data_IF_486514953772
#
_entry.id   IF_486514953772
#
_cell.length_a   1.000
_cell.length_b   1.000
_cell.length_c   1.000
_cell.angle_alpha   90.00
_cell.angle_beta   90.00
_cell.angle_gamma   90.00
#
_symmetry.space_group_name_H-M   'P 1'
#
loop_
_entity.id
_entity.type
_entity.pdbx_description
1 polymer ?
#
# COMPACT_ATOMS: atom_id res chain seq x y z
N UNK A 1 26.80 -12.78 17.81
CA UNK A 1 26.61 -14.36 18.09
C UNK A 1 24.94 -14.65 17.47
N UNK A 2 25.27 -14.80 15.57
CA UNK A 2 24.29 -15.22 14.98
C UNK A 2 23.91 -16.15 14.69
N UNK A 3 22.92 -16.61 16.02
CA UNK A 3 21.86 -18.22 15.78
C UNK A 3 20.47 -17.16 15.10
N UNK A 4 20.48 -17.97 13.81
CA UNK A 4 18.98 -17.11 13.30
C UNK A 4 18.28 -17.36 14.18
N UNK A 5 17.28 -16.63 14.28
CA UNK A 5 15.92 -16.89 15.04
C UNK A 5 15.18 -17.93 15.22
N UNK A 6 15.01 -18.78 15.66
CA UNK A 6 14.43 -19.67 16.09
C UNK A 6 12.91 -19.05 15.54
N UNK A 7 12.09 -19.45 14.43
CA UNK A 7 10.74 -18.66 14.39
C UNK A 7 9.93 -19.87 14.91
N UNK A 8 10.07 -21.22 14.73
CA UNK A 8 8.93 -21.63 15.53
C UNK A 8 8.76 -21.00 16.90
N UNK A 9 9.68 -20.67 17.92
CA UNK A 9 9.63 -20.02 19.12
C UNK A 9 8.87 -18.83 19.25
N UNK A 10 9.59 -17.92 17.89
CA UNK A 10 8.41 -16.66 17.85
C UNK A 10 7.59 -17.24 17.97
N UNK A 11 6.97 -17.77 16.37
CA UNK A 11 5.40 -18.09 16.14
C UNK A 11 4.67 -18.73 17.75
N UNK A 12 5.23 -19.66 18.33
CA UNK A 12 5.03 -19.99 18.88
C UNK A 12 4.01 -19.13 20.43
N UNK A 13 5.09 -17.71 20.80
CA UNK A 13 5.29 -16.88 21.46
C UNK A 13 4.05 -16.02 20.86
N UNK A 14 4.04 -15.70 19.86
CA UNK A 14 2.66 -15.25 19.10
C UNK A 14 1.06 -15.77 19.43
N UNK A 15 1.19 -17.24 18.93
CA UNK A 15 -0.08 -17.75 19.48
C UNK A 15 -0.66 -17.93 20.30
N UNK A 16 0.04 -18.30 21.74
CA UNK A 16 -0.11 -18.06 23.14
C UNK A 16 -0.43 -16.71 23.79
N UNK A 17 -0.12 -15.64 23.07
CA UNK A 17 -0.49 -14.58 23.71
C UNK A 17 -1.75 -13.66 24.18
N UNK A 18 -2.28 -13.64 25.20
CA UNK A 18 -2.76 -13.21 25.75
C UNK A 18 -3.48 -11.98 25.69
N UNK A 19 -4.49 -11.50 24.61
CA UNK A 19 -4.59 -10.08 24.50
C UNK A 19 -4.65 -9.37 25.55
N UNK A 20 -5.02 -9.69 26.79
CA UNK A 20 -5.44 -9.01 27.70
C UNK A 20 -4.14 -8.90 28.91
N UNK A 21 -3.19 -9.62 28.31
CA UNK A 21 -1.64 -9.29 29.22
C UNK A 21 -1.02 -8.13 29.41
N UNK A 22 -0.45 -7.90 30.51
CA UNK A 22 0.45 -6.07 31.05
C UNK A 22 1.14 -5.98 29.90
N UNK A 23 1.39 -6.84 28.66
CA UNK A 23 1.61 -5.98 27.52
C UNK A 23 1.03 -5.81 26.31
N UNK A 24 0.12 -6.06 26.27
CA UNK A 24 -1.14 -6.12 25.26
C UNK A 24 -0.88 -4.35 24.82
N UNK A 25 -1.16 -4.59 23.20
CA UNK A 25 -1.66 -3.52 22.85
C UNK A 25 -2.76 -2.97 22.69
N UNK A 26 -2.41 -1.55 23.91
CA UNK A 26 -3.32 -0.21 23.92
C UNK A 26 -3.17 1.06 23.01
N UNK A 27 -4.48 1.02 21.82
CA UNK A 27 -4.43 2.12 20.77
C UNK A 27 -4.11 3.42 21.25
N UNK A 28 -3.61 3.93 20.78
CA UNK A 28 -3.45 5.62 21.55
C UNK A 28 -4.88 6.30 21.05
N UNK A 29 -5.13 7.31 22.03
CA UNK A 29 -5.89 7.82 21.78
C UNK A 29 -6.10 8.99 21.04
N UNK A 30 -7.01 8.87 20.15
CA UNK A 30 -6.98 10.34 19.33
C UNK A 30 -8.14 11.69 19.44
N UNK A 31 -7.18 12.43 19.28
CA UNK A 31 -8.16 13.89 19.62
C UNK A 31 -9.41 14.43 19.35
N UNK A 32 -9.68 13.52 18.32
CA UNK A 32 -11.40 13.35 18.12
C UNK A 32 -11.18 14.50 17.04
N UNK A 33 -10.33 15.05 16.82
CA UNK A 33 -10.23 16.29 15.56
C UNK A 33 -10.10 15.79 13.98
N UNK A 34 -11.08 16.87 13.31
CA UNK A 34 -10.97 16.56 12.08
C UNK A 34 -9.38 16.39 11.67
N UNK A 35 -8.90 14.98 10.96
CA UNK A 35 -7.67 14.59 10.29
C UNK A 35 -7.28 15.75 9.03
N UNK A 36 -6.25 16.96 8.99
CA UNK A 36 -5.97 17.16 7.85
C UNK A 36 -4.62 16.80 6.79
N UNK A 37 -4.88 16.34 5.88
CA UNK A 37 -4.14 16.06 4.90
C UNK A 37 -3.29 17.32 4.10
N UNK A 38 -2.36 17.26 3.50
CA UNK A 38 -1.16 17.97 3.17
C UNK A 38 -0.79 17.22 1.96
N UNK A 39 -0.22 18.04 0.69
CA UNK A 39 -0.13 17.46 -0.61
C UNK A 39 1.26 18.43 -0.29
N UNK A 40 2.27 17.63 -1.22
CA UNK A 40 3.70 17.85 -0.91
C UNK A 40 3.80 18.78 -2.88
N UNK A 41 3.05 18.31 -3.38
CA UNK A 41 2.44 19.13 -4.69
C UNK A 41 1.36 19.58 -4.98
N UNK A 42 0.55 20.69 -5.37
CA UNK A 42 -0.86 21.14 -5.91
C UNK A 42 -1.19 19.98 -7.20
N UNK A 43 -2.44 19.73 -7.28
CA UNK A 43 -3.16 19.59 -8.64
C UNK A 43 -2.71 20.10 -10.02
N UNK A 44 -2.67 21.40 -9.78
CA UNK A 44 -2.19 22.65 -11.26
C UNK A 44 -1.07 22.18 -11.41
N UNK A 45 0.14 21.81 -10.24
CA UNK A 45 1.51 21.60 -10.38
C UNK A 45 1.69 20.59 -10.95
N UNK A 46 0.67 19.39 -10.61
CA UNK A 46 1.18 18.05 -10.75
C UNK A 46 0.16 17.56 -11.99
N UNK A 47 -0.48 18.34 -12.73
CA UNK A 47 -0.81 18.24 -14.09
C UNK A 47 -0.23 18.76 -14.96
N UNK A 48 0.97 20.03 -14.42
CA UNK A 48 1.80 20.50 -15.35
C UNK A 48 2.96 19.87 -15.67
N UNK A 49 3.33 19.06 -14.51
CA UNK A 49 4.31 17.87 -14.64
C UNK A 49 4.35 16.76 -15.45
N UNK A 50 2.96 16.25 -15.38
CA UNK A 50 2.34 15.48 -16.38
C UNK A 50 2.23 15.79 -17.69
N UNK A 51 2.07 16.89 -17.90
CA UNK A 51 1.55 17.18 -19.34
C UNK A 51 3.10 17.83 -20.03
N UNK A 52 4.19 18.06 -19.68
CA UNK A 52 5.45 17.90 -19.64
C UNK A 52 6.10 16.58 -20.08
N UNK A 53 6.06 15.46 -18.89
CA UNK A 53 6.09 14.29 -19.41
C UNK A 53 5.33 13.43 -20.88
N UNK A 54 4.46 14.22 -21.17
CA UNK A 54 3.59 13.66 -22.30
C UNK A 54 4.55 14.64 -23.65
N UNK A 55 4.31 15.49 -23.47
CA UNK A 55 5.89 15.99 -24.51
C UNK A 55 7.05 15.33 -24.68
N UNK A 56 7.56 14.75 -23.51
CA UNK A 56 8.54 13.60 -23.46
C UNK A 56 8.29 12.50 -24.10
N UNK A 57 7.39 12.21 -24.19
CA UNK A 57 6.58 11.24 -24.70
C UNK A 57 6.48 11.42 -26.26
N UNK A 58 5.65 12.17 -26.50
CA UNK A 58 5.53 12.58 -27.93
C UNK A 58 7.31 12.32 -28.94
N UNK A 59 8.03 13.36 -27.96
CA UNK A 59 9.20 13.40 -28.81
C UNK A 59 10.35 12.22 -28.67
N UNK A 60 9.52 11.06 -28.06
CA UNK A 60 10.39 9.79 -28.40
C UNK A 60 11.19 9.40 -26.75
N UNK A 61 11.44 10.58 -26.36
CA UNK A 61 12.35 10.37 -25.01
C UNK A 61 11.97 9.50 -23.89
N UNK A 62 10.59 9.10 -23.95
CA UNK A 62 10.25 7.65 -23.21
C UNK A 62 8.97 7.50 -23.48
N UNK A 63 8.82 6.13 -23.47
CA UNK A 63 7.61 5.71 -23.81
C UNK A 63 6.30 5.42 -22.63
N UNK A 64 6.87 5.99 -21.35
CA UNK A 64 6.02 5.48 -19.99
C UNK A 64 6.71 6.03 -19.20
N UNK A 65 5.87 6.95 -18.13
CA UNK A 65 6.62 6.81 -17.11
C UNK A 65 5.43 7.33 -15.58
N UNK A 66 5.75 6.94 -14.47
CA UNK A 66 4.72 6.68 -13.42
C UNK A 66 5.21 8.00 -12.52
N UNK A 67 5.07 9.30 -12.29
CA UNK A 67 5.31 10.59 -11.81
C UNK A 67 4.28 10.10 -10.71
N UNK A 68 4.80 10.76 -9.24
CA UNK A 68 4.01 10.35 -7.81
C UNK A 68 4.16 11.68 -7.03
N UNK A 69 3.38 12.18 -5.85
CA UNK A 69 3.07 12.59 -5.44
C UNK A 69 3.23 12.30 -3.90
N UNK A 70 3.33 13.32 -2.85
CA UNK A 70 3.84 12.57 -1.43
C UNK A 70 2.33 13.37 -0.89
N UNK A 71 1.14 12.33 0.01
CA UNK A 71 0.43 13.18 1.07
C UNK A 71 1.24 12.92 2.17
N UNK A 72 0.64 13.74 3.34
CA UNK A 72 1.17 13.55 4.60
C UNK A 72 0.29 14.50 5.45
N UNK A 73 0.25 13.43 6.65
CA UNK A 73 -0.80 14.00 7.68
C UNK A 73 -0.06 13.16 9.54
N UNK A 74 -0.89 13.86 10.66
CA UNK A 74 -0.15 13.43 11.77
C UNK A 74 -0.46 11.87 11.92
N UNK A 75 0.16 10.87 11.82
CA UNK A 75 -0.18 9.58 12.29
C UNK A 75 0.42 9.46 13.84
N UNK A 76 -0.66 9.21 14.45
CA UNK A 76 -0.53 9.07 16.55
C UNK A 76 -0.15 7.73 16.47
N UNK A 77 -0.81 6.57 15.82
CA UNK A 77 -0.47 5.08 16.05
C UNK A 77 -0.49 4.86 14.88
N UNK A 78 0.63 4.64 14.33
CA UNK A 78 0.93 3.68 12.79
C UNK A 78 0.27 2.28 13.17
N UNK A 79 0.33 1.70 13.91
CA UNK A 79 0.19 0.08 14.47
C UNK A 79 -1.62 0.09 14.35
N UNK A 80 -2.47 0.98 15.13
CA UNK A 80 -3.93 1.13 14.98
C UNK A 80 -4.08 1.25 13.44
N UNK A 81 -3.04 2.11 13.00
CA UNK A 81 -3.65 2.38 11.36
C UNK A 81 -3.28 1.15 10.54
N UNK A 82 -2.32 0.66 10.60
CA UNK A 82 -2.33 -0.89 9.69
C UNK A 82 -3.35 -1.84 10.27
N UNK A 83 -3.93 -1.71 11.41
CA UNK A 83 -4.53 -2.71 11.70
C UNK A 83 -6.23 -2.40 10.68
N UNK A 84 -6.43 -1.00 10.70
CA UNK A 84 -7.72 -0.89 9.98
C UNK A 84 -7.17 -1.09 8.66
N UNK A 85 -5.98 -0.32 8.25
CA UNK A 85 -5.61 -0.51 6.56
C UNK A 85 -5.83 -2.29 6.35
N UNK A 86 -5.34 -3.10 7.24
CA UNK A 86 -5.19 -4.95 6.94
C UNK A 86 -7.26 -5.16 6.92
N UNK A 87 -7.86 -4.58 7.53
CA UNK A 87 -9.54 -5.34 7.61
C UNK A 87 -10.04 -4.38 6.44
N UNK A 88 -9.61 -2.93 5.88
CA UNK A 88 -10.82 -2.19 5.10
C UNK A 88 -9.92 -2.08 3.83
N UNK A 89 -8.59 -2.62 3.57
CA UNK A 89 -8.46 -3.20 2.63
C UNK A 89 -7.17 -4.60 2.19
N UNK A 90 -7.34 -5.14 2.72
CA UNK A 90 -7.08 -6.76 2.62
C UNK A 90 -6.13 -6.87 1.30
N UNK A 91 -4.78 -7.11 1.36
CA UNK A 91 -4.00 -7.27 0.25
C UNK A 91 -2.80 -8.92 0.02
N UNK A 92 -2.81 -8.90 -0.94
CA UNK A 92 -1.80 -10.35 -0.32
C UNK A 92 -0.28 -10.26 0.51
N UNK A 93 0.02 -8.85 0.15
CA UNK A 93 1.04 -8.65 0.85
C UNK A 93 1.18 -7.56 1.84
N UNK A 94 0.17 -7.85 3.15
CA UNK A 94 0.85 -6.57 4.03
C UNK A 94 2.08 -6.54 4.63
N UNK A 95 2.59 -5.73 4.88
CA UNK A 95 3.74 -5.47 6.04
C UNK A 95 3.58 -4.77 6.88
N UNK A 96 4.16 -4.28 8.35
CA UNK A 96 4.26 -3.67 9.40
C UNK A 96 5.96 -3.63 10.00
N UNK A 97 6.17 -2.60 9.77
CA UNK A 97 7.82 -3.10 10.29
C UNK A 97 8.28 -1.58 10.72
N UNK A 98 8.97 -1.71 12.02
CA UNK A 98 9.24 -0.76 12.90
C UNK A 98 10.94 -0.92 12.86
N UNK A 99 11.71 0.31 12.67
CA UNK A 99 13.12 0.40 12.68
C UNK A 99 13.73 1.52 13.45
N UNK A 100 15.14 1.43 13.19
CA UNK A 100 15.80 2.77 13.20
C UNK A 100 16.59 2.85 11.78
N UNK A 101 15.98 4.28 11.37
CA UNK A 101 16.59 5.16 9.70
C UNK A 101 18.15 5.48 9.67
N UNK A 102 18.70 5.62 9.10
CA UNK A 102 19.97 5.65 8.69
C UNK A 102 20.63 7.20 9.34
N UNK A 103 19.54 8.29 9.55
CA UNK A 103 19.80 9.24 10.73
C UNK A 103 19.46 8.74 11.81
N UNK A 104 19.47 7.71 12.60
CA UNK A 104 19.64 7.36 14.01
C UNK A 104 18.08 7.19 14.05
N UNK A 105 17.00 7.96 13.45
CA UNK A 105 15.36 7.69 14.19
C UNK A 105 14.94 6.70 14.32
N UNK A 106 14.13 6.78 15.11
CA UNK A 106 12.77 5.63 14.57
C UNK A 106 12.09 6.05 13.56
N UNK A 107 11.57 4.88 12.93
CA UNK A 107 10.93 5.09 11.99
C UNK A 107 9.64 3.46 11.74
N UNK A 108 8.55 3.72 11.03
CA UNK A 108 7.61 2.90 10.75
C UNK A 108 6.96 2.86 9.80
N UNK A 109 7.03 1.98 9.27
CA UNK A 109 6.26 1.91 7.61
C UNK A 109 5.50 0.92 7.65
N UNK A 110 4.51 0.93 7.25
CA UNK A 110 3.46 -0.21 6.85
C UNK A 110 2.37 0.10 5.81
N UNK A 111 2.12 -0.94 4.79
CA UNK A 111 1.13 -1.12 3.78
C UNK A 111 0.44 -2.44 2.96
N UNK A 112 -0.08 -2.04 2.36
CA UNK A 112 -0.75 -3.06 1.58
C UNK A 112 -0.59 -3.35 0.30
N UNK A 113 0.65 -4.09 -0.03
CA UNK A 113 0.69 -3.99 -1.46
C UNK A 113 -0.27 -5.38 -2.56
N UNK A 114 -0.93 -4.78 -3.37
CA UNK A 114 -1.10 -5.52 -4.34
C UNK A 114 -0.61 -6.32 -5.08
N UNK A 115 0.00 -5.89 -5.56
CA UNK A 115 1.68 -7.18 -6.30
C UNK A 115 3.05 -7.03 -5.59
N UNK A 116 3.30 -8.23 -6.17
CA UNK A 116 4.62 -9.00 -6.26
C UNK A 116 5.36 -8.33 -7.00
N UNK A 117 6.71 -7.48 -6.38
CA UNK A 117 7.63 -6.98 -6.71
C UNK A 117 8.75 -8.31 -7.51
N UNK A 118 8.89 -9.22 -6.66
CA UNK A 118 9.49 -10.18 -7.30
C UNK A 118 9.64 -11.64 -6.35
N UNK A 119 9.60 -12.60 -6.94
CA UNK A 119 8.90 -13.94 -6.01
C UNK A 119 9.81 -14.95 -6.78
N UNK A 120 11.29 -15.50 -6.08
CA UNK A 120 11.69 -16.64 -5.83
C UNK A 120 11.76 -17.59 -5.10
N UNK A 121 11.69 -19.11 -5.87
CA UNK A 121 11.46 -20.36 -5.70
C UNK A 121 12.69 -21.16 -5.44
N UNK A 122 13.70 -21.00 -4.30
CA UNK A 122 14.70 -21.68 -4.05
C UNK A 122 14.79 -23.37 -4.71
N UNK A 123 13.88 -24.16 -4.51
CA UNK A 123 13.62 -25.42 -4.74
C UNK A 123 13.39 -25.27 -6.28
N UNK A 124 12.81 -25.07 -7.14
CA UNK A 124 12.60 -25.11 -8.53
C UNK A 124 13.49 -24.22 -9.54
N UNK A 125 14.23 -23.20 -8.60
CA UNK A 125 14.81 -22.10 -9.14
C UNK A 125 13.98 -21.33 -10.00
N UNK A 126 12.59 -20.93 -10.12
CA UNK A 126 11.29 -20.62 -10.92
C UNK A 126 11.81 -18.92 -9.74
N UNK A 127 11.72 -18.19 -10.86
CA UNK A 127 11.75 -15.83 -10.82
C UNK A 127 10.09 -15.93 -11.16
N UNK A 128 9.05 -15.33 -10.67
CA UNK A 128 8.13 -14.52 -10.60
C UNK A 128 7.82 -13.06 -10.63
N UNK A 129 7.22 -12.71 -11.73
CA UNK A 129 7.06 -10.47 -11.49
C UNK A 129 5.70 -11.28 -12.04
N UNK A 130 4.82 -10.08 -11.21
CA UNK A 130 3.14 -9.74 -11.22
C UNK A 130 3.10 -8.64 -11.58
N UNK A 131 3.49 -7.94 -13.03
CA UNK A 131 3.04 -6.60 -13.42
C UNK A 131 1.74 -6.14 -13.60
N UNK A 132 1.85 -4.89 -12.90
CA UNK A 132 -0.18 -4.89 -13.12
C UNK A 132 -0.16 -3.90 -13.46
N UNK A 133 -1.10 -3.37 -14.99
CA UNK A 133 -1.04 -2.15 -14.98
C UNK A 133 -2.88 -1.92 -15.62
N UNK A 134 -3.23 -1.10 -15.73
CA UNK A 134 -4.48 -0.37 -15.56
C UNK A 134 -5.30 -0.77 -14.35
N UNK A 135 -6.05 0.75 -14.14
CA UNK A 135 -6.88 0.84 -12.96
C UNK A 135 -7.84 1.40 -13.30
N UNK A 136 -9.35 1.01 -12.47
CA UNK A 136 -10.59 1.27 -12.92
C UNK A 136 -10.92 1.42 -11.13
N UNK A 137 -11.67 2.32 -10.91
CA UNK A 137 -12.32 2.37 -9.66
C UNK A 137 -13.28 0.88 -9.39
N UNK A 138 -14.01 0.61 -8.38
CA UNK A 138 -14.83 -0.42 -8.08
C UNK A 138 -16.09 0.11 -8.64
N UNK A 139 -17.26 -0.54 -8.95
CA UNK A 139 -18.62 -0.16 -9.39
C UNK A 139 -19.19 -0.50 -8.15
N UNK A 140 -19.42 1.05 -7.71
CA UNK A 140 -20.33 1.19 -5.99
C UNK A 140 -21.92 2.04 -5.97
N UNK A 141 -22.55 1.21 -4.98
CA UNK A 141 -23.48 2.19 -5.19
C UNK A 141 -23.78 3.44 -4.59
N UNK A 142 -24.53 4.14 -4.57
CA UNK A 142 -24.54 5.32 -3.72
C UNK A 142 -24.49 5.45 -2.05
N UNK A 143 -24.70 3.89 -1.82
CA UNK A 143 -24.22 3.75 -0.32
C UNK A 143 -23.07 2.68 -0.12
N UNK A 144 -22.39 2.68 -0.83
CA UNK A 144 -21.14 1.95 -0.68
C UNK A 144 -20.92 0.07 -1.23
N UNK A 145 -21.43 -0.19 -1.52
CA UNK A 145 -21.58 -1.15 -1.46
C UNK A 145 -21.24 -1.45 -3.15
N UNK A 146 -20.92 -3.06 -3.15
CA UNK A 146 -20.65 -2.92 -4.49
C UNK A 146 -21.84 -3.44 -5.52
N UNK A 147 -21.88 -3.39 -6.92
CA UNK A 147 -22.57 -2.68 -7.80
C UNK A 147 -21.96 -4.11 -8.88
N UNK A 148 -22.30 -5.01 -8.81
CA UNK A 148 -21.75 -6.31 -9.95
C UNK A 148 -21.85 -5.99 -10.78
N UNK A 149 -22.68 -5.22 -10.84
CA UNK A 149 -23.38 -5.42 -12.75
C UNK A 149 -22.51 -4.32 -13.36
N UNK A 150 -22.63 -2.74 -12.45
CA UNK A 150 -21.09 -1.57 -12.93
C UNK A 150 -19.82 -1.94 -13.12
N UNK A 151 -19.31 -3.12 -11.82
CA UNK A 151 -18.29 -3.31 -11.72
C UNK A 151 -17.79 -4.38 -12.77
N UNK A 152 -18.83 -5.16 -13.04
CA UNK A 152 -18.12 -6.17 -14.23
C UNK A 152 -18.46 -5.44 -15.64
N UNK A 153 -19.24 -4.25 -16.11
CA UNK A 153 -19.11 -3.05 -17.61
C UNK A 153 -17.62 -2.37 -16.83
N UNK A 154 -16.78 -2.04 -15.99
CA UNK A 154 -16.06 -1.61 -15.45
C UNK A 154 -15.09 -2.00 -15.72
N UNK A 155 -14.87 -3.63 -15.61
CA UNK A 155 -13.88 -4.67 -16.30
C UNK A 155 -13.59 -4.79 -18.19
N UNK A 156 -15.26 -4.91 -18.27
CA UNK A 156 -14.98 -4.90 -19.51
C UNK A 156 -14.39 -3.81 -20.37
N UNK A 157 -14.57 -2.72 -19.75
CA UNK A 157 -13.88 -1.28 -20.03
C UNK A 157 -12.66 -1.73 -20.25
N UNK A 158 -11.80 -2.14 -18.90
CA UNK A 158 -10.81 -2.19 -18.80
C UNK A 158 -9.97 -2.97 -19.92
N UNK A 159 -10.88 -4.14 -20.06
CA UNK A 159 -9.99 -4.99 -20.73
C UNK A 159 -10.46 -4.69 -22.49
N UNK A 160 -10.90 -3.45 -22.85
CA UNK A 160 -10.78 -2.88 -24.08
C UNK A 160 -10.35 -1.52 -24.44
N UNK A 161 -9.89 -1.16 -23.24
CA UNK A 161 -9.58 0.23 -23.57
C UNK A 161 -8.50 -0.01 -24.40
N UNK A 162 -7.99 0.64 -26.00
CA UNK A 162 -7.27 0.59 -26.54
C UNK A 162 -5.82 1.30 -25.60
N UNK A 163 -5.62 2.12 -24.67
CA UNK A 163 -4.86 2.75 -24.19
C UNK A 163 -4.20 2.18 -22.91
N UNK A 164 -4.87 1.04 -22.35
CA UNK A 164 -4.64 0.46 -21.23
C UNK A 164 -4.12 -1.56 -21.71
#
# INVERSE_FOLDING_TARGET
>A
DGSAPQLDELAERIRVADPDDEHAYEPAEHPGETLTVTADITDENFRADVDKLKGDIYNGDIYQVVPARTFSTTCVDAFAAYRMLRETNPSPYMFYVRGIGRNGQPYELFGASPESNLKFNAATREIQLYPIAGTRPRGLNPDGSVNYELDTRMELQLRTDSKE
#
